data_IF_934287801988
#
_entry.id   IF_934287801988
#
_cell.length_a   1.000
_cell.length_b   1.000
_cell.length_c   1.000
_cell.angle_alpha   90.00
_cell.angle_beta   90.00
_cell.angle_gamma   90.00
#
_symmetry.space_group_name_H-M   'P 1'
#
loop_
_entity.id
_entity.type
_entity.pdbx_description
1 polymer ?
#
# COMPACT_ATOMS: atom_id res chain seq x y z
N UNK A 1 -27.80 -12.10 0.19
CA UNK A 1 -28.50 -10.89 0.64
C UNK A 1 -29.01 -9.77 0.01
N UNK A 2 -29.50 -9.27 -0.81
CA UNK A 2 -29.62 -8.05 -1.04
C UNK A 2 -30.29 -6.83 0.13
N UNK A 3 -29.45 -5.80 -0.21
CA UNK A 3 -29.60 -4.87 0.92
C UNK A 3 -31.15 -3.94 0.69
N UNK A 4 -31.81 -4.00 1.50
CA UNK A 4 -33.31 -3.34 1.15
C UNK A 4 -33.24 -1.78 0.91
N UNK A 5 -32.13 -1.08 2.08
CA UNK A 5 -32.02 -0.12 2.16
C UNK A 5 -31.47 0.64 0.95
N UNK A 6 -31.15 -0.29 -0.50
CA UNK A 6 -30.43 0.33 -1.53
C UNK A 6 -31.75 1.09 -2.25
N UNK A 7 -32.88 0.57 -2.58
CA UNK A 7 -33.61 1.35 -3.94
C UNK A 7 -34.00 2.74 -2.49
N UNK A 8 -33.43 2.81 -1.46
CA UNK A 8 -33.86 4.42 -0.60
C UNK A 8 -32.48 5.01 -1.06
N UNK A 9 -31.46 4.53 -0.81
CA UNK A 9 -30.51 5.43 -0.41
C UNK A 9 -29.58 5.90 -2.16
N UNK A 10 -29.95 5.27 -3.10
CA UNK A 10 -29.72 5.72 -4.74
C UNK A 10 -30.88 6.43 -5.38
N UNK A 11 -31.61 7.65 -4.71
CA UNK A 11 -33.03 8.03 -4.81
C UNK A 11 -32.21 9.48 -5.02
N UNK A 12 -31.04 9.68 -4.53
CA UNK A 12 -30.65 10.97 -3.82
C UNK A 12 -29.13 10.96 -4.17
N UNK A 13 -28.01 12.27 -4.25
CA UNK A 13 -26.98 12.66 -4.66
C UNK A 13 -26.20 11.77 -3.68
N UNK A 14 -25.77 11.40 -3.24
CA UNK A 14 -24.56 10.59 -2.07
C UNK A 14 -23.50 11.93 -1.83
N UNK A 15 -23.78 12.80 -0.56
CA UNK A 15 -22.79 13.35 -0.32
C UNK A 15 -22.07 12.75 0.84
N UNK A 16 -20.63 12.85 0.47
CA UNK A 16 -19.74 12.38 2.04
C UNK A 16 -20.09 13.48 2.76
N UNK A 17 -20.91 13.30 3.93
CA UNK A 17 -21.21 13.89 5.17
C UNK A 17 -20.43 13.50 6.40
N UNK A 18 -19.96 14.34 7.10
CA UNK A 18 -19.66 13.98 8.35
C UNK A 18 -20.52 14.86 9.52
N UNK A 19 -20.86 13.91 10.51
CA UNK A 19 -21.94 14.14 11.53
C UNK A 19 -21.50 13.86 13.32
N UNK A 20 -21.72 14.61 13.90
CA UNK A 20 -21.36 14.34 14.96
C UNK A 20 -22.66 15.11 16.08
N UNK A 21 -23.22 13.83 16.65
CA UNK A 21 -24.07 13.70 18.05
C UNK A 21 -23.44 14.47 19.14
N UNK A 22 -23.30 15.31 20.20
CA UNK A 22 -22.55 16.06 21.27
C UNK A 22 -23.72 15.97 22.43
N UNK A 23 -23.67 14.99 23.19
CA UNK A 23 -24.66 15.74 24.19
C UNK A 23 -24.12 16.83 25.39
N UNK A 24 -23.08 17.42 25.01
CA UNK A 24 -22.53 18.78 26.38
C UNK A 24 -23.25 19.91 25.96
N UNK A 25 -23.17 20.22 24.54
CA UNK A 25 -23.96 21.56 23.85
C UNK A 25 -25.10 21.11 24.02
N UNK A 26 -25.94 22.15 23.47
CA UNK A 26 -27.66 22.51 22.57
C UNK A 26 -26.94 23.09 21.34
N UNK A 27 -26.11 22.96 20.92
CA UNK A 27 -25.31 23.72 20.04
C UNK A 27 -25.94 22.66 18.51
N UNK A 28 -26.53 23.67 17.71
CA UNK A 28 -26.40 23.03 16.09
C UNK A 28 -25.72 23.77 15.28
N UNK A 29 -24.86 23.30 14.53
CA UNK A 29 -23.91 24.48 13.48
C UNK A 29 -23.50 22.99 12.26
N UNK A 30 -23.75 23.89 10.62
CA UNK A 30 -23.25 22.73 9.51
C UNK A 30 -21.81 23.88 9.32
N UNK A 31 -20.67 22.87 9.51
CA UNK A 31 -19.60 23.57 8.85
C UNK A 31 -19.28 23.12 7.46
N UNK A 32 -19.29 24.35 6.35
CA UNK A 32 -19.03 23.91 5.02
C UNK A 32 -18.21 23.94 4.30
N UNK A 33 -16.90 23.72 5.34
CA UNK A 33 -15.18 23.58 5.20
C UNK A 33 -14.81 22.53 4.17
N UNK A 34 -13.97 22.84 3.20
CA UNK A 34 -13.66 21.60 2.19
C UNK A 34 -12.61 20.70 3.07
N UNK A 35 -13.17 19.64 3.28
CA UNK A 35 -12.52 18.54 4.25
C UNK A 35 -12.42 17.04 3.58
N UNK A 36 -11.97 16.21 4.15
CA UNK A 36 -11.68 14.93 3.96
C UNK A 36 -11.91 14.26 4.90
N UNK A 37 -12.13 12.37 4.81
CA UNK A 37 -12.00 11.76 6.05
C UNK A 37 -10.81 11.66 6.95
N UNK A 38 -9.63 11.92 6.40
CA UNK A 38 -8.52 11.98 7.04
C UNK A 38 -9.05 13.30 8.32
N UNK A 39 -9.66 14.27 8.21
CA UNK A 39 -9.73 15.72 9.26
C UNK A 39 -10.60 14.55 10.55
N UNK A 40 -11.53 13.65 9.99
CA UNK A 40 -13.01 13.24 11.47
C UNK A 40 -12.02 12.85 12.56
N UNK A 41 -10.83 12.37 12.46
CA UNK A 41 -10.24 12.06 13.73
C UNK A 41 -9.52 12.92 14.47
N UNK A 42 -8.83 14.00 13.76
CA UNK A 42 -9.00 15.02 14.09
C UNK A 42 -10.11 15.78 15.12
N UNK A 43 -10.72 16.22 14.07
CA UNK A 43 -12.30 17.01 14.84
C UNK A 43 -12.90 15.94 15.77
N UNK A 44 -12.77 14.68 16.24
CA UNK A 44 -13.07 13.95 17.27
C UNK A 44 -12.15 14.49 18.57
N UNK A 45 -11.19 14.00 18.03
CA UNK A 45 -10.11 13.94 19.09
C UNK A 45 -9.95 15.89 20.00
N UNK A 46 -10.49 17.23 19.12
CA UNK A 46 -10.12 18.37 19.49
C UNK A 46 -11.69 18.25 20.02
N UNK A 47 -12.46 17.83 19.85
CA UNK A 47 -14.28 17.75 20.80
C UNK A 47 -14.09 17.04 21.69
N UNK A 48 -13.06 16.21 22.10
CA UNK A 48 -13.03 15.76 23.15
C UNK A 48 -12.19 16.43 23.78
N UNK A 49 -11.17 17.40 23.81
CA UNK A 49 -10.35 18.06 24.65
C UNK A 49 -9.00 17.52 24.35
N UNK A 50 -8.91 16.97 23.26
CA UNK A 50 -7.53 15.83 22.79
C UNK A 50 -6.33 17.52 21.75
N UNK A 51 -5.95 16.90 21.55
CA UNK A 51 -5.13 17.83 20.31
C UNK A 51 -5.91 17.76 19.11
N UNK A 52 -5.42 18.76 18.12
CA UNK A 52 -6.41 19.38 17.08
C UNK A 52 -5.48 19.16 15.35
N UNK A 53 -4.62 17.70 15.65
CA UNK A 53 -3.96 16.67 14.79
C UNK A 53 -4.20 15.54 15.33
N UNK A 54 -4.15 14.88 13.79
CA UNK A 54 -3.54 12.92 14.02
C UNK A 54 -3.75 12.80 12.58
N UNK A 55 -2.25 12.17 12.14
CA UNK A 55 -1.42 11.76 11.21
C UNK A 55 -1.59 13.19 9.89
N UNK A 56 -2.10 12.87 8.92
CA UNK A 56 -2.72 13.69 8.10
C UNK A 56 -3.70 14.79 8.01
N UNK A 57 -4.86 14.34 8.66
CA UNK A 57 -5.64 14.52 9.30
C UNK A 57 -5.66 16.55 10.29
N UNK A 58 -6.81 17.53 10.19
CA UNK A 58 -6.95 18.39 10.54
C UNK A 58 -8.47 18.54 11.15
N UNK A 59 -8.08 19.16 12.71
CA UNK A 59 -9.82 19.27 13.00
C UNK A 59 -10.20 20.67 12.23
N UNK A 60 -11.67 19.90 12.10
CA UNK A 60 -11.98 21.49 10.65
C UNK A 60 -13.06 22.21 11.73
N UNK A 61 -12.89 22.39 13.42
CA UNK A 61 -13.24 23.22 14.34
C UNK A 61 -11.99 24.17 14.21
N UNK A 62 -10.96 23.56 14.31
CA UNK A 62 -9.91 24.82 14.79
C UNK A 62 -8.55 24.56 13.77
N UNK A 63 -8.75 24.00 12.98
CA UNK A 63 -7.71 23.59 11.95
C UNK A 63 -8.12 24.06 10.12
N UNK A 64 -6.65 23.69 9.94
CA UNK A 64 -7.54 23.96 7.90
C UNK A 64 -7.26 22.70 7.75
N UNK A 65 -8.05 22.18 6.92
CA UNK A 65 -7.97 21.14 6.43
C UNK A 65 -6.67 20.77 5.03
N UNK A 66 -5.86 19.85 5.18
CA UNK A 66 -5.28 19.66 3.54
C UNK A 66 -5.98 20.00 2.15
N UNK A 67 -7.35 19.35 2.35
CA UNK A 67 -8.23 19.56 0.90
C UNK A 67 -8.36 21.06 0.85
N UNK A 68 -8.04 21.87 1.64
CA UNK A 68 -7.93 23.44 1.65
C UNK A 68 -7.58 24.51 1.61
N UNK A 69 -5.85 23.70 1.78
CA UNK A 69 -4.44 24.29 1.57
C UNK A 69 -4.35 23.49 0.01
N UNK A 70 -4.89 22.60 -0.52
CA UNK A 70 -4.01 21.90 -2.01
C UNK A 70 -5.46 21.52 -2.20
N UNK A 71 -5.73 21.69 -3.88
CA UNK A 71 -6.27 21.52 -4.78
C UNK A 71 -5.90 20.40 -5.16
N UNK A 72 -4.77 19.71 -4.96
CA UNK A 72 -4.15 18.45 -5.59
C UNK A 72 -3.79 17.38 -4.22
N UNK A 73 -4.57 17.47 -3.32
CA UNK A 73 -4.34 16.93 -1.91
C UNK A 73 -3.62 14.92 -2.31
N UNK A 74 -4.37 14.26 -3.65
CA UNK A 74 -3.83 13.04 -3.81
C UNK A 74 -1.97 13.41 -3.89
N UNK A 75 -1.81 14.00 -5.16
CA UNK A 75 -0.15 14.45 -5.20
C UNK A 75 0.81 14.57 -4.56
N UNK A 76 0.00 15.43 -3.78
CA UNK A 76 0.61 15.88 -2.06
C UNK A 76 0.78 14.73 -1.33
N UNK A 77 0.16 13.42 -1.07
CA UNK A 77 -0.05 12.54 -0.33
C UNK A 77 0.93 11.37 -0.89
N UNK A 78 0.94 11.17 -1.91
CA UNK A 78 1.65 10.23 -2.84
C UNK A 78 3.12 10.86 -2.98
N UNK A 79 3.51 12.06 -3.04
CA UNK A 79 4.89 12.26 -3.00
C UNK A 79 5.15 12.13 -1.54
N UNK A 80 4.72 12.03 -0.40
CA UNK A 80 5.47 11.88 1.03
C UNK A 80 5.36 10.30 1.09
N UNK A 81 5.54 9.07 -0.03
CA UNK A 81 5.24 8.05 -0.24
C UNK A 81 6.65 7.99 0.17
N UNK A 82 7.88 8.16 -0.19
CA UNK A 82 9.38 7.74 -0.62
C UNK A 82 9.91 8.30 1.56
N UNK A 83 9.21 9.01 1.95
CA UNK A 83 9.95 9.58 3.79
C UNK A 83 8.87 7.92 4.50
N UNK A 84 7.64 7.84 4.29
CA UNK A 84 6.79 6.59 5.09
C UNK A 84 7.80 5.74 4.87
N UNK A 85 8.08 5.39 3.39
CA UNK A 85 8.94 3.77 3.37
C UNK A 85 10.47 3.75 3.70
N UNK A 86 10.73 5.10 3.63
CA UNK A 86 12.11 5.20 4.97
C UNK A 86 11.83 5.16 6.49
N UNK A 87 10.70 4.98 7.26
CA UNK A 87 10.39 5.01 8.32
C UNK A 87 10.39 3.26 8.39
N UNK A 88 9.90 2.42 7.49
CA UNK A 88 10.31 0.76 7.20
C UNK A 88 12.02 0.28 7.47
N UNK A 89 12.11 0.26 8.50
CA UNK A 89 13.55 -0.60 8.54
C UNK A 89 14.16 -1.80 7.39
N UNK A 90 14.31 -1.19 6.47
CA UNK A 90 14.04 -2.18 5.03
C UNK A 90 15.78 -2.98 5.39
N UNK A 91 15.86 -4.21 5.27
CA UNK A 91 17.36 -4.81 5.19
C UNK A 91 18.12 -3.91 3.92
N UNK A 92 19.30 -3.53 4.41
CA UNK A 92 19.92 -3.41 3.46
C UNK A 92 20.57 -4.24 2.52
N UNK A 93 20.83 -5.30 2.79
CA UNK A 93 21.32 -6.72 1.65
C UNK A 93 20.50 -7.88 2.50
N UNK A 94 20.86 -8.51 1.19
CA UNK A 94 20.58 -10.08 1.46
C UNK A 94 21.82 -11.36 1.58
N UNK A 95 22.09 -11.45 3.13
CA UNK A 95 23.51 -12.68 3.10
C UNK A 95 22.83 -13.75 2.52
N UNK A 96 21.40 -14.59 4.06
CA UNK A 96 21.18 -15.36 3.87
C UNK A 96 19.58 -15.55 4.11
N UNK A 97 18.66 -16.35 3.53
CA UNK A 97 17.32 -16.52 3.43
C UNK A 97 16.81 -17.66 4.06
N UNK A 98 15.37 -18.02 4.43
CA UNK A 98 14.91 -19.18 4.41
C UNK A 98 13.76 -19.27 3.82
N UNK A 99 13.11 -20.26 2.91
CA UNK A 99 11.47 -20.20 2.34
C UNK A 99 11.20 -21.58 3.12
N UNK A 100 10.00 -20.81 3.22
CA UNK A 100 8.65 -21.78 4.82
C UNK A 100 7.97 -22.26 3.19
N UNK A 101 7.69 -22.81 2.33
CA UNK A 101 6.96 -23.45 1.30
C UNK A 101 5.09 -23.57 1.91
N UNK A 102 5.37 -24.21 2.95
CA UNK A 102 4.25 -24.60 3.66
C UNK A 102 3.40 -23.32 4.44
N UNK A 103 4.57 -22.42 4.96
CA UNK A 103 3.54 -20.67 5.33
C UNK A 103 3.48 -19.99 4.32
N UNK A 104 3.85 -20.12 3.11
CA UNK A 104 4.60 -19.20 2.00
C UNK A 104 4.72 -18.43 2.18
N UNK A 105 6.33 -18.34 3.43
CA UNK A 105 6.95 -17.24 3.44
C UNK A 105 8.77 -16.86 3.17
N UNK A 106 8.78 -15.78 2.59
CA UNK A 106 10.83 -16.04 3.03
C UNK A 106 10.97 -14.93 4.15
N UNK A 107 12.43 -15.48 5.05
CA UNK A 107 12.88 -14.64 6.05
C UNK A 107 13.86 -14.63 5.45
N UNK A 108 14.92 -13.11 5.48
CA UNK A 108 15.86 -12.72 5.30
C UNK A 108 16.31 -11.47 6.11
N UNK A 109 17.92 -11.45 7.40
CA UNK A 109 18.20 -10.26 7.50
C UNK A 109 17.18 -9.72 8.53
N UNK A 110 16.39 -11.00 9.21
CA UNK A 110 16.01 -10.86 10.30
C UNK A 110 14.19 -10.34 10.19
N UNK A 111 13.90 -9.81 8.82
CA UNK A 111 12.64 -9.78 8.08
C UNK A 111 12.09 -10.93 7.56
N UNK A 112 10.77 -11.04 7.61
CA UNK A 112 9.72 -11.98 7.10
C UNK A 112 8.99 -11.68 6.34
N UNK A 113 8.32 -11.68 5.04
CA UNK A 113 7.94 -12.02 4.17
C UNK A 113 6.79 -12.81 3.79
N UNK A 114 5.32 -12.53 3.13
CA UNK A 114 5.16 -13.43 2.53
C UNK A 114 4.97 -13.48 1.01
N UNK A 115 4.73 -14.70 0.74
CA UNK A 115 4.62 -14.96 -1.22
C UNK A 115 3.58 -14.95 -1.33
N UNK A 116 3.54 -14.40 -2.67
CA UNK A 116 4.66 -13.97 -3.65
C UNK A 116 5.17 -12.70 -3.46
N UNK A 117 6.15 -12.24 -3.84
CA UNK A 117 7.46 -11.24 -3.66
C UNK A 117 8.21 -10.74 -4.70
N UNK A 118 8.38 -9.80 -4.70
CA UNK A 118 9.35 -9.16 -5.74
C UNK A 118 10.03 -8.12 -5.07
N UNK A 119 11.52 -8.33 -4.94
CA UNK A 119 12.46 -7.70 -4.18
C UNK A 119 13.17 -6.66 -5.01
N UNK A 120 13.14 -5.33 -4.75
CA UNK A 120 14.05 -4.19 -5.84
C UNK A 120 15.41 -4.22 -4.57
N UNK A 121 16.41 -4.52 -5.51
CA UNK A 121 17.96 -4.33 -5.06
C UNK A 121 18.57 -3.66 -5.51
N UNK A 122 18.93 -2.59 -4.44
CA UNK A 122 19.93 -1.58 -4.47
C UNK A 122 21.18 -1.64 -3.81
N UNK A 123 22.27 -0.60 -4.15
CA UNK A 123 23.55 -0.80 -3.11
C UNK A 123 23.24 -0.26 -2.19
N UNK A 124 21.89 0.18 -1.79
CA UNK A 124 21.49 0.89 -0.15
C UNK A 124 20.53 0.09 0.22
N UNK A 125 19.65 -0.42 -0.56
CA UNK A 125 18.42 -1.38 0.37
C UNK A 125 18.31 -2.41 -0.27
N UNK A 126 17.37 -3.14 0.29
CA UNK A 126 15.86 -4.17 -0.51
C UNK A 126 15.09 -3.56 -0.37
N UNK A 127 14.93 -3.19 -1.24
CA UNK A 127 13.28 -2.86 -0.79
C UNK A 127 12.06 -4.40 -1.71
N UNK A 128 10.98 -4.58 -0.48
CA UNK A 128 10.50 -5.32 -0.86
C UNK A 128 8.87 -4.64 -1.57
N UNK A 129 7.97 -5.36 -2.69
CA UNK A 129 7.47 -5.54 -3.05
C UNK A 129 5.95 -6.34 -3.27
N UNK A 130 5.21 -6.48 -2.19
CA UNK A 130 4.24 -7.93 -2.24
C UNK A 130 3.20 -7.51 -3.28
N UNK A 131 2.23 -8.97 -3.56
CA UNK A 131 1.12 -8.66 -4.29
C UNK A 131 0.45 -8.81 -3.07
N UNK A 132 -0.77 -7.96 -3.02
CA UNK A 132 -2.14 -7.31 -2.37
C UNK A 132 -3.23 -7.32 -2.77
N UNK A 133 -4.17 -7.42 -2.64
CA UNK A 133 -5.61 -6.60 -2.71
C UNK A 133 -5.48 -4.78 -3.46
N UNK A 134 -4.69 -4.21 -3.30
CA UNK A 134 -4.45 -2.84 -3.37
C UNK A 134 -3.11 -2.99 -4.32
N UNK A 135 -2.64 -3.67 -4.57
CA UNK A 135 -0.95 -3.35 -5.43
C UNK A 135 -1.13 -3.97 -6.65
N UNK A 136 -0.81 -3.66 -7.90
CA UNK A 136 -0.45 -4.32 -8.77
C UNK A 136 0.09 -5.76 -8.97
N UNK A 137 -0.26 -6.63 -9.81
CA UNK A 137 0.39 -7.92 -9.90
C UNK A 137 1.74 -7.91 -10.27
N UNK A 138 2.85 -8.85 -9.34
CA UNK A 138 4.23 -8.98 -9.30
C UNK A 138 4.47 -8.61 -11.08
N UNK A 139 4.19 -9.13 -11.90
CA UNK A 139 5.03 -8.81 -13.67
C UNK A 139 4.78 -7.36 -13.70
N UNK A 140 3.50 -6.50 -13.12
CA UNK A 140 3.36 -4.99 -13.61
C UNK A 140 4.31 -4.19 -12.62
N UNK A 141 4.28 -4.41 -11.56
CA UNK A 141 5.69 -3.75 -10.50
C UNK A 141 6.89 -3.94 -11.10
N UNK A 142 7.26 -5.14 -11.75
CA UNK A 142 8.77 -5.52 -12.59
C UNK A 142 8.48 -4.70 -13.81
N UNK A 143 7.51 -4.53 -14.38
CA UNK A 143 7.66 -4.06 -15.65
C UNK A 143 8.09 -2.04 -15.49
N UNK A 144 7.38 -1.82 -14.06
CA UNK A 144 7.76 -0.29 -13.72
C UNK A 144 9.89 0.19 -13.42
N UNK A 145 10.24 -0.90 -13.33
CA UNK A 145 12.00 -1.03 -13.20
C UNK A 145 12.82 -0.61 -14.05
N UNK A 146 13.61 0.32 -13.77
CA UNK A 146 14.59 0.65 -14.63
C UNK A 146 15.27 -0.49 -15.47
N UNK A 147 16.32 -0.27 -16.43
CA UNK A 147 17.06 -0.92 -17.22
C UNK A 147 18.38 -1.42 -15.85
N UNK A 148 18.41 -0.98 -15.19
CA UNK A 148 19.91 -0.93 -13.88
C UNK A 148 19.65 -2.04 -12.90
N UNK A 149 18.02 -1.93 -12.94
CA UNK A 149 17.15 -2.22 -11.09
C UNK A 149 17.60 -3.34 -11.26
N UNK A 150 18.51 -3.92 -9.91
CA UNK A 150 18.13 -5.51 -9.73
C UNK A 150 17.37 -6.21 -9.05
N UNK A 151 16.86 -6.80 -9.25
CA UNK A 151 15.49 -7.87 -8.62
C UNK A 151 16.34 -8.96 -8.40
N UNK A 152 15.28 -9.47 -7.30
CA UNK A 152 14.51 -10.69 -6.81
C UNK A 152 13.19 -11.39 -7.11
N UNK A 153 12.43 -12.05 -7.90
CA UNK A 153 10.92 -12.63 -7.55
C UNK A 153 11.11 -13.82 -7.20
N UNK A 154 10.54 -13.85 -6.51
CA UNK A 154 10.05 -15.29 -6.01
C UNK A 154 8.58 -15.34 -5.96
N UNK A 155 8.32 -15.88 -6.81
CA UNK A 155 6.68 -16.96 -7.31
C UNK A 155 6.22 -18.05 -7.88
N UNK A 156 5.28 -18.78 -7.91
CA UNK A 156 4.99 -20.07 -8.36
C UNK A 156 5.98 -20.14 -9.88
N UNK A 157 6.06 -21.30 -10.31
CA UNK A 157 7.01 -21.30 -11.77
C UNK A 157 6.42 -21.11 -12.78
N UNK A 158 4.51 -21.56 -12.63
CA UNK A 158 4.03 -21.21 -14.25
C UNK A 158 3.79 -19.77 -13.60
N UNK A 159 3.85 -18.42 -13.15
CA UNK A 159 3.43 -17.20 -13.59
C UNK A 159 4.33 -16.47 -14.16
N UNK A 160 6.19 -16.97 -13.30
CA UNK A 160 7.26 -16.75 -14.09
C UNK A 160 7.47 -17.09 -15.19
N UNK A 161 7.31 -18.36 -15.54
CA UNK A 161 7.48 -19.17 -16.88
C UNK A 161 6.92 -18.53 -18.42
N UNK A 162 5.58 -17.86 -18.08
CA UNK A 162 4.46 -17.07 -18.82
C UNK A 162 5.63 -15.95 -19.98
N UNK A 163 6.62 -15.96 -18.89
CA UNK A 163 7.65 -14.67 -19.47
C UNK A 163 8.71 -15.07 -20.48
N UNK A 164 8.82 -16.59 -20.08
CA UNK A 164 10.18 -17.03 -21.00
C UNK A 164 10.69 -18.75 -20.89
N UNK A 165 9.97 -19.51 -20.64
CA UNK A 165 9.86 -20.84 -20.38
C UNK A 165 8.11 -21.02 -20.70
N UNK A 166 7.55 -21.40 -21.69
CA UNK A 166 5.99 -21.98 -22.31
C UNK A 166 6.00 -23.57 -21.42
N UNK A 167 6.90 -24.16 -21.62
CA UNK A 167 6.81 -25.28 -21.02
C UNK A 167 6.86 -25.67 -19.62
N UNK A 168 6.81 -24.55 -18.99
CA UNK A 168 6.88 -24.60 -17.07
C UNK A 168 5.51 -24.35 -16.94
N UNK A 169 4.82 -23.75 -18.43
CA UNK A 169 3.08 -23.32 -17.72
C UNK A 169 2.01 -23.96 -16.69
N UNK A 170 2.23 -25.25 -16.74
CA UNK A 170 1.51 -26.16 -15.50
C UNK A 170 2.42 -26.27 -14.42
N UNK A 171 3.75 -25.61 -13.89
CA UNK A 171 4.16 -26.07 -13.03
C UNK A 171 3.73 -25.26 -11.27
N UNK A 172 3.53 -26.31 -10.83
CA UNK A 172 3.12 -25.29 -8.96
C UNK A 172 4.43 -25.28 -8.31
N UNK A 173 5.37 -25.50 -8.89
CA UNK A 173 6.55 -25.22 -7.94
C UNK A 173 6.92 -23.57 -7.48
N UNK A 174 7.33 -23.50 -6.18
CA UNK A 174 8.19 -22.12 -5.94
C UNK A 174 9.71 -22.00 -6.40
N UNK A 175 9.83 -21.22 -7.00
CA UNK A 175 10.59 -20.31 -8.13
C UNK A 175 11.50 -19.32 -7.57
N UNK A 176 12.80 -19.21 -7.96
CA UNK A 176 13.47 -17.39 -7.78
C UNK A 176 14.03 -17.54 -9.44
N UNK A 177 13.63 -16.16 -9.44
CA UNK A 177 14.68 -15.19 -10.25
C UNK A 177 15.30 -14.19 -10.14
N UNK A 178 16.24 -14.24 -9.90
CA UNK A 178 17.24 -13.20 -9.43
C UNK A 178 17.61 -12.34 -11.14
N UNK A 179 17.78 -11.12 -11.34
CA UNK A 179 18.37 -10.57 -12.33
C UNK A 179 17.94 -9.21 -12.11
N UNK A 180 18.99 -8.46 -13.69
CA UNK A 180 18.90 -7.22 -13.89
C UNK A 180 17.21 -7.02 -14.47
N UNK A 181 16.43 -5.99 -14.61
CA UNK A 181 15.13 -6.15 -15.30
C UNK A 181 14.90 -6.12 -16.84
N UNK A 182 16.21 -5.87 -17.44
CA UNK A 182 16.14 -6.31 -18.90
C UNK A 182 17.53 -7.17 -18.88
N UNK A 183 18.05 -7.56 -17.84
CA UNK A 183 19.10 -8.55 -18.92
C UNK A 183 19.00 -10.02 -18.36
N UNK A 184 20.06 -10.67 -18.56
CA UNK A 184 19.39 -12.63 -18.37
C UNK A 184 19.62 -12.51 -17.05
N UNK A 185 18.24 -12.78 -16.39
CA UNK A 185 18.13 -13.37 -15.21
C UNK A 185 18.86 -14.72 -14.85
N UNK A 186 19.78 -14.59 -13.51
CA UNK A 186 20.10 -16.11 -13.03
C UNK A 186 19.13 -16.84 -12.51
N UNK A 187 18.86 -17.70 -13.09
CA UNK A 187 17.83 -18.85 -12.58
C UNK A 187 18.33 -20.13 -12.02
N UNK A 188 17.54 -20.25 -10.93
CA UNK A 188 18.26 -21.06 -9.83
C UNK A 188 17.16 -22.19 -9.34
N UNK A 189 16.93 -23.21 -9.79
CA UNK A 189 16.43 -24.78 -8.96
C UNK A 189 14.04 -24.64 -9.75
N UNK A 190 13.72 -24.95 -10.85
CA UNK A 190 13.05 -25.52 -11.19
C UNK A 190 13.12 -27.05 -11.60
#
# INVERSE_FOLDING_TARGET
MNNTAWKYLNKQDRNNLFFILRGDKPQQETLAVKRNTMDNGATVLDILGGDNFIGLGRSSLSGQSLSEVFLNVKEKVLAMKPDIIRLWNFPKEIKDFTVDRDKNMIAFSGSHFRLPLLLRVSDKRVEPLPESEYSAPLRFQLADFAPRDNFVWIDRCYKMAQLWAPALALSTDWWRLAGAAWRAANRTAC
#
